data_IF_197246599067
#
_entry.id   IF_197246599067
#
_cell.length_a   1.000
_cell.length_b   1.000
_cell.length_c   1.000
_cell.angle_alpha   90.00
_cell.angle_beta   90.00
_cell.angle_gamma   90.00
#
_symmetry.space_group_name_H-M   'P 1'
#
loop_
_entity.id
_entity.type
_entity.pdbx_description
1 polymer ?
#
# COMPACT_ATOMS: atom_id res chain seq x y z
N UNK A 1 -16.91 5.64 8.21
CA UNK A 1 -16.30 5.64 8.37
C UNK A 1 -16.37 4.86 8.68
N UNK A 2 -16.92 4.81 8.97
CA UNK A 2 -16.17 3.43 9.68
C UNK A 2 -15.52 3.05 9.12
N UNK A 3 -15.60 2.71 7.70
CA UNK A 3 -14.59 2.29 7.33
C UNK A 3 -13.44 2.01 8.07
N UNK A 4 -13.30 3.31 8.26
CA UNK A 4 -11.53 3.42 9.08
C UNK A 4 -11.90 2.47 9.99
N UNK A 5 -12.24 2.45 11.13
CA UNK A 5 -12.36 2.10 12.30
C UNK A 5 -12.44 0.49 11.80
N UNK A 6 -13.39 0.26 10.83
CA UNK A 6 -13.22 -1.73 10.27
C UNK A 6 -11.95 -1.49 9.68
N UNK A 7 -11.75 -0.56 8.78
CA UNK A 7 -10.06 -1.22 8.33
C UNK A 7 -8.93 -1.36 9.71
N UNK A 8 -9.25 -0.49 10.22
CA UNK A 8 -8.13 -0.67 11.67
C UNK A 8 -8.27 -1.94 12.16
N UNK A 9 -9.40 -2.89 12.02
CA UNK A 9 -9.60 -4.20 12.50
C UNK A 9 -8.62 -5.06 11.55
N UNK A 10 -9.03 -4.81 10.28
CA UNK A 10 -8.54 -5.85 9.39
C UNK A 10 -7.07 -5.45 9.22
N UNK A 11 -6.62 -4.14 9.63
CA UNK A 11 -5.12 -4.22 9.44
C UNK A 11 -4.67 -4.84 10.87
N UNK A 12 -5.26 -4.83 12.07
CA UNK A 12 -4.70 -5.12 13.15
C UNK A 12 -4.21 -6.59 13.17
N UNK A 13 -5.19 -7.47 12.65
CA UNK A 13 -3.87 -8.63 12.12
C UNK A 13 -2.93 -8.31 11.29
N UNK A 14 -2.28 -7.82 10.44
CA UNK A 14 -1.14 -7.58 10.13
C UNK A 14 -0.30 -6.45 11.12
N UNK A 15 -1.15 -5.64 11.77
CA UNK A 15 -0.52 -5.20 12.57
C UNK A 15 0.23 -5.91 13.83
N UNK A 16 -0.58 -6.83 14.03
CA UNK A 16 -0.44 -8.41 15.10
C UNK A 16 0.52 -9.09 14.29
N UNK A 17 1.03 -9.51 13.30
CA UNK A 17 2.01 -9.84 12.48
C UNK A 17 2.96 -9.20 12.18
N UNK A 18 3.17 -8.11 12.25
CA UNK A 18 4.09 -7.19 12.31
C UNK A 18 4.58 -6.62 13.53
N UNK A 19 4.20 -6.61 14.78
CA UNK A 19 4.12 -6.17 16.45
C UNK A 19 5.46 -6.37 16.91
N UNK A 20 5.95 -7.64 16.26
CA UNK A 20 7.04 -8.41 17.05
C UNK A 20 8.14 -8.09 15.89
N UNK A 21 7.98 -7.33 15.07
CA UNK A 21 8.83 -6.83 13.99
C UNK A 21 9.39 -5.75 14.25
N UNK A 22 10.04 -5.28 14.42
CA UNK A 22 10.55 -4.05 14.45
C UNK A 22 11.38 -3.54 13.55
N UNK A 23 11.45 -4.13 12.15
CA UNK A 23 11.61 -3.93 10.98
C UNK A 23 10.45 -3.51 10.03
N UNK A 24 9.19 -3.57 10.54
CA UNK A 24 8.06 -3.00 10.05
C UNK A 24 7.94 -1.18 9.96
N UNK A 25 7.40 -0.75 9.03
CA UNK A 25 6.62 0.33 9.16
C UNK A 25 5.60 0.63 8.30
N UNK A 26 5.00 1.76 8.57
CA UNK A 26 3.98 2.62 7.44
C UNK A 26 4.02 3.05 6.35
N UNK A 27 3.36 3.42 5.44
CA UNK A 27 3.47 3.81 4.02
C UNK A 27 1.59 4.07 3.99
N UNK A 28 1.78 4.57 3.12
CA UNK A 28 0.19 5.03 2.37
C UNK A 28 -0.08 4.65 0.91
N UNK A 29 -1.28 4.31 0.67
CA UNK A 29 -1.42 4.13 -0.79
C UNK A 29 -2.55 5.33 -0.62
N UNK A 30 -2.66 6.06 -1.68
CA UNK A 30 -3.57 6.90 -1.87
C UNK A 30 -3.81 6.84 -3.47
N UNK A 31 -5.46 7.31 -3.68
CA UNK A 31 -5.42 7.45 -5.66
C UNK A 31 -5.23 8.96 -5.71
N UNK A 32 -4.98 8.40 -7.14
CA UNK A 32 -4.49 10.13 -7.61
C UNK A 32 -5.50 11.33 -7.46
N UNK A 33 -7.23 10.84 -7.99
CA UNK A 33 -7.56 11.80 -7.33
C UNK A 33 -8.64 11.37 -5.97
N UNK A 34 -7.79 10.78 -4.90
CA UNK A 34 -8.07 11.11 -3.70
C UNK A 34 -9.20 10.49 -3.20
N UNK A 35 -9.58 9.47 -4.15
CA UNK A 35 -10.50 8.64 -3.76
C UNK A 35 -10.48 7.88 -2.47
N UNK A 36 -9.23 7.32 -1.87
CA UNK A 36 -9.39 6.81 -1.04
C UNK A 36 -7.69 6.92 -0.45
N UNK A 37 -7.46 6.58 1.14
CA UNK A 37 -5.91 6.86 1.58
C UNK A 37 -6.28 5.61 2.73
N UNK A 38 -5.10 4.96 2.56
CA UNK A 38 -5.07 3.62 2.71
C UNK A 38 -3.51 3.43 3.54
N UNK A 39 -3.64 3.40 5.11
CA UNK A 39 -2.76 3.50 6.02
C UNK A 39 -2.63 1.64 5.44
N UNK A 40 -1.01 1.64 5.51
CA UNK A 40 -0.87 0.05 5.84
C UNK A 40 0.85 -0.01 6.64
N UNK A 41 1.20 -1.21 7.42
CA UNK A 41 2.36 -1.30 7.79
C UNK A 41 2.71 -2.25 6.62
N UNK A 42 4.44 -2.35 6.38
CA UNK A 42 4.93 -3.06 5.49
C UNK A 42 6.20 -3.56 6.53
N UNK A 43 6.90 -4.67 5.29
CA UNK A 43 7.98 -4.59 5.89
C UNK A 43 9.30 -4.62 4.47
N UNK A 44 10.13 -4.07 4.52
CA UNK A 44 10.97 -3.67 3.58
C UNK A 44 11.59 -5.22 2.92
N UNK A 45 11.36 -6.05 2.42
CA UNK A 45 11.52 -7.80 2.01
C UNK A 45 10.45 -7.06 1.44
N UNK A 46 9.09 -7.44 1.34
CA UNK A 46 8.05 -6.98 0.68
C UNK A 46 7.40 -6.93 -0.80
N UNK A 47 7.71 -7.69 -1.57
CA UNK A 47 6.96 -7.23 -3.18
C UNK A 47 6.13 -6.06 -3.08
N UNK A 48 5.94 -5.25 -3.69
CA UNK A 48 5.07 -3.89 -4.54
C UNK A 48 3.61 -4.54 -4.74
N UNK A 49 3.70 -5.85 -5.45
CA UNK A 49 2.43 -6.20 -5.51
C UNK A 49 2.09 -7.40 -4.80
N UNK A 50 2.50 -7.74 -3.58
CA UNK A 50 1.39 -8.31 -2.60
C UNK A 50 1.26 -6.72 -1.58
N UNK A 51 1.78 -5.96 -1.52
CA UNK A 51 0.89 -4.89 -0.88
C UNK A 51 0.06 -4.26 -2.09
N UNK A 52 0.20 -4.46 -2.88
CA UNK A 52 -0.98 -3.73 -3.98
C UNK A 52 -1.93 -5.00 -3.97
N UNK A 53 -1.84 -6.03 -3.87
CA UNK A 53 -2.86 -7.46 -3.72
C UNK A 53 -3.51 -6.97 -2.45
N UNK A 54 -3.16 -6.43 -1.80
CA UNK A 54 -4.00 -6.07 0.12
C UNK A 54 -4.64 -5.01 -0.41
N UNK A 55 -4.37 -4.49 -1.36
CA UNK A 55 -4.43 -2.74 -1.12
C UNK A 55 -6.12 -3.00 -2.20
N UNK A 56 -6.27 -4.04 -3.04
CA UNK A 56 -7.20 -4.23 -4.28
C UNK A 56 -8.31 -5.09 -3.50
N UNK A 57 -7.89 -5.89 -2.62
CA UNK A 57 -8.90 -6.42 -1.63
C UNK A 57 -9.39 -5.55 -1.08
N UNK A 58 -9.02 -4.38 -0.23
CA UNK A 58 -9.73 -3.23 0.38
C UNK A 58 -10.61 -2.44 -0.58
N UNK A 59 -10.09 -2.41 -2.00
CA UNK A 59 -11.17 -1.36 -3.12
C UNK A 59 -10.69 -1.96 -4.32
N UNK A 60 -11.57 -2.96 -4.23
CA UNK A 60 -11.46 -3.95 -5.51
C UNK A 60 -12.01 -3.44 -7.15
N UNK A 61 -13.08 -2.48 -6.98
CA UNK A 61 -12.83 -1.54 -8.34
C UNK A 61 -11.35 -1.39 -8.82
N UNK A 62 -9.96 -1.26 -8.41
CA UNK A 62 -9.08 -0.68 -9.16
C UNK A 62 -8.64 -2.01 -9.48
N UNK A 63 -9.22 -2.98 -9.18
CA UNK A 63 -8.80 -4.19 -9.88
C UNK A 63 -8.83 -4.37 -11.64
N UNK A 64 -10.02 -3.82 -11.71
CA UNK A 64 -10.26 -3.60 -13.01
C UNK A 64 -9.98 -2.36 -13.90
N UNK A 65 -9.26 -1.88 -13.66
CA UNK A 65 -8.29 -0.44 -13.82
C UNK A 65 -6.98 -0.83 -14.57
N UNK A 66 -6.68 -0.49 -15.67
CA UNK A 66 -4.71 -0.41 -15.42
C UNK A 66 -4.51 0.79 -14.58
N UNK A 67 -3.60 0.21 -13.86
CA UNK A 67 -2.70 0.88 -12.94
C UNK A 67 -1.51 1.14 -12.98
N UNK A 68 -0.63 2.40 -12.39
CA UNK A 68 0.40 1.91 -12.33
C UNK A 68 0.57 2.72 -11.01
N UNK A 69 1.84 2.38 -10.13
CA UNK A 69 2.32 3.10 -8.97
C UNK A 69 2.94 3.75 -9.03
N UNK A 70 2.93 5.12 -8.08
CA UNK A 70 4.79 6.24 -8.01
C UNK A 70 4.92 6.43 -7.05
N UNK A 71 5.98 6.88 -6.18
CA UNK A 71 6.11 7.61 -5.06
C UNK A 71 7.02 8.51 -5.12
N UNK A 72 6.93 9.61 -4.68
CA UNK A 72 7.68 10.86 -5.30
C UNK A 72 8.30 10.82 -6.46
N UNK A 73 7.45 10.50 -7.19
CA UNK A 73 7.48 11.05 -9.11
C UNK A 73 8.24 9.77 -9.69
N UNK A 74 8.46 8.63 -8.96
CA UNK A 74 8.78 7.69 -9.54
C UNK A 74 8.44 6.44 -9.86
N UNK A 75 7.99 6.07 -10.46
CA UNK A 75 6.94 4.25 -11.31
C UNK A 75 7.95 3.40 -10.43
N UNK A 76 6.97 2.84 -9.66
CA UNK A 76 7.38 1.57 -9.02
C UNK A 76 7.75 0.27 -9.71
N UNK A 77 8.36 -0.62 -9.35
CA UNK A 77 8.38 -1.61 -10.29
C UNK A 77 7.80 -2.82 -9.06
N UNK A 78 6.52 -3.26 -9.85
CA UNK A 78 5.85 -4.00 -9.34
C UNK A 78 5.78 -5.05 -8.38
N UNK A 79 7.50 -6.05 -9.21
CA UNK A 79 7.98 -7.03 -8.77
C UNK A 79 8.89 -6.68 -7.72
N UNK A 80 9.68 -5.75 -7.70
CA UNK A 80 10.76 -6.15 -6.95
C UNK A 80 10.58 -5.27 -4.98
N UNK A 81 11.16 -5.24 -4.57
CA UNK A 81 10.73 -5.34 -3.10
C UNK A 81 10.23 -3.82 -2.66
N UNK A 82 9.87 -3.59 -1.45
CA UNK A 82 9.47 -1.80 -1.16
C UNK A 82 11.02 -1.84 -0.82
N UNK A 83 12.70 -2.39 -0.07
CA UNK A 83 13.29 -1.67 -0.27
C UNK A 83 14.25 -1.44 -1.34
N UNK A 84 13.67 -2.99 -2.64
CA UNK A 84 14.44 -2.05 -4.10
C UNK A 84 13.95 -1.19 -4.90
N UNK A 85 12.60 -0.62 -4.06
CA UNK A 85 12.15 0.75 -4.81
C UNK A 85 12.40 2.04 -4.19
N UNK A 86 13.06 1.81 -3.01
CA UNK A 86 13.65 2.98 -2.15
C UNK A 86 12.31 3.67 -1.46
N UNK A 87 11.56 2.63 -1.02
CA UNK A 87 10.35 3.04 -0.01
C UNK A 87 10.70 3.22 1.23
N UNK A 88 10.21 4.50 1.62
CA UNK A 88 10.68 4.83 3.12
C UNK A 88 9.30 4.73 4.15
N UNK A 89 9.92 4.99 5.16
CA UNK A 89 8.92 4.72 6.19
C UNK A 89 8.06 6.07 5.59
N UNK A 90 6.79 6.06 5.96
CA UNK A 90 5.86 7.55 5.42
C UNK A 90 5.88 7.81 4.40
N UNK A 91 6.00 7.15 3.37
CA UNK A 91 6.11 7.88 1.70
C UNK A 91 4.72 7.54 1.81
N UNK A 92 4.42 8.17 0.64
CA UNK A 92 2.53 7.95 0.06
C UNK A 92 3.38 7.18 -1.33
N UNK A 93 2.56 5.81 -1.83
CA UNK A 93 2.21 5.74 -2.91
C UNK A 93 1.04 5.66 -3.84
N UNK A 94 0.98 6.42 -4.87
CA UNK A 94 0.25 6.78 -5.47
C UNK A 94 -0.50 6.42 -6.72
N UNK A 95 -1.61 5.51 -6.32
CA UNK A 95 -2.40 4.72 -7.58
C UNK A 95 -3.09 5.38 -8.57
N UNK A 96 -2.42 5.34 -9.84
CA UNK A 96 -2.57 5.84 -11.02
C UNK A 96 -3.18 4.83 -11.87
N UNK A 97 -4.09 5.91 -12.99
CA UNK A 97 -4.88 5.26 -13.75
C UNK A 97 -4.44 5.06 -15.08
N UNK A 98 -4.10 4.50 -15.92
CA UNK A 98 -3.83 4.36 -17.40
C UNK A 98 -5.35 4.06 -18.28
N UNK A 99 -5.02 5.28 -18.59
CA UNK A 99 -6.21 5.54 -20.14
C UNK A 99 -6.40 5.54 -21.25
#
# INVERSE_FOLDING_TARGET
MSQIKNNLLSNSNRFNTYSGNKYGFGITFRSINQDFIYPIVCNQKESISRLEEELYNEFPKYKEFNTYLTCNGIVLKRFKTVEENNIKKGDAIIVNIME
#
